data_IF_448698397684
#
_entry.id   IF_448698397684
#
_cell.length_a   1.000
_cell.length_b   1.000
_cell.length_c   1.000
_cell.angle_alpha   90.00
_cell.angle_beta   90.00
_cell.angle_gamma   90.00
#
_symmetry.space_group_name_H-M   'P 1'
#
loop_
_entity.id
_entity.type
_entity.pdbx_description
1 polymer ?
#
# COMPACT_ATOMS: atom_id res chain seq x y z
N UNK A 1 8.12 15.00 -11.07
CA UNK A 1 7.00 14.37 -10.52
C UNK A 1 5.89 13.65 -10.87
N UNK A 2 6.10 12.36 -10.76
CA UNK A 2 5.33 11.25 -11.31
C UNK A 2 3.87 11.03 -10.52
N UNK A 3 2.60 11.18 -10.84
CA UNK A 3 0.95 11.33 -10.27
C UNK A 3 0.88 9.42 -10.17
N UNK A 4 0.49 9.17 -9.10
CA UNK A 4 -0.22 7.83 -8.96
C UNK A 4 -1.39 7.71 -8.71
N UNK A 5 -2.04 6.74 -9.18
CA UNK A 5 -3.48 6.34 -9.52
C UNK A 5 -3.66 5.20 -8.46
N UNK A 6 -4.98 5.11 -8.22
CA UNK A 6 -5.23 3.89 -7.14
C UNK A 6 -4.86 2.51 -7.77
N UNK A 7 -4.39 1.39 -6.66
CA UNK A 7 -3.63 0.23 -7.03
C UNK A 7 -5.09 -0.37 -7.57
N UNK A 8 -6.48 -0.53 -7.12
CA UNK A 8 -6.94 -1.26 -7.90
C UNK A 8 -7.81 -0.83 -9.30
N UNK A 9 -7.00 0.24 -10.18
CA UNK A 9 -7.19 0.89 -11.37
C UNK A 9 -5.76 0.26 -12.18
N UNK A 10 -6.66 -0.08 -13.25
CA UNK A 10 -5.18 -0.53 -14.39
C UNK A 10 -5.96 0.14 -16.01
N UNK A 11 -5.29 0.12 -16.89
CA UNK A 11 -5.21 0.78 -17.89
C UNK A 11 -6.67 0.13 -18.51
N UNK A 12 -6.56 -0.77 -18.55
CA UNK A 12 -7.89 -1.86 -19.16
C UNK A 12 -9.34 -1.12 -18.55
N UNK A 13 -9.47 -1.46 -17.02
CA UNK A 13 -10.40 -0.54 -15.96
C UNK A 13 -10.42 0.87 -16.40
N UNK A 14 -9.67 1.60 -16.50
CA UNK A 14 -9.42 3.05 -17.14
C UNK A 14 -10.51 3.12 -18.56
N UNK A 15 -10.09 2.46 -19.34
CA UNK A 15 -10.41 2.29 -20.89
C UNK A 15 -12.03 1.92 -21.13
N UNK A 16 -12.84 0.89 -20.02
CA UNK A 16 -13.81 0.93 -19.53
C UNK A 16 -14.57 1.93 -19.31
N UNK A 17 -14.04 3.03 -18.45
CA UNK A 17 -14.52 3.99 -17.90
C UNK A 17 -14.65 4.59 -18.92
N UNK A 18 -13.58 5.04 -19.75
CA UNK A 18 -13.80 5.60 -20.62
C UNK A 18 -14.81 5.98 -21.98
N UNK A 19 -14.49 4.30 -22.39
CA UNK A 19 -16.27 4.02 -23.17
C UNK A 19 -17.43 4.43 -22.57
N UNK A 20 -17.41 4.24 -21.29
CA UNK A 20 -19.09 4.48 -20.58
C UNK A 20 -19.17 5.87 -20.75
N UNK A 21 -17.95 6.81 -20.43
CA UNK A 21 -18.55 8.09 -20.31
C UNK A 21 -18.28 8.75 -21.88
N UNK A 22 -17.54 8.19 -22.93
CA UNK A 22 -17.81 8.69 -24.12
C UNK A 22 -19.11 8.26 -25.09
N UNK A 23 -19.71 7.11 -24.37
CA UNK A 23 -20.83 7.11 -25.00
C UNK A 23 -22.36 7.41 -23.97
N UNK A 24 -22.10 7.71 -22.70
CA UNK A 24 -22.88 8.39 -22.41
C UNK A 24 -22.88 9.52 -21.81
N UNK A 25 -21.81 10.67 -21.60
CA UNK A 25 -21.98 11.92 -21.08
C UNK A 25 -21.70 12.39 -22.48
N UNK A 26 -20.54 12.51 -23.48
CA UNK A 26 -20.46 13.01 -24.46
C UNK A 26 -21.18 12.27 -25.92
N UNK A 27 -21.70 11.35 -26.26
CA UNK A 27 -22.77 10.68 -27.15
C UNK A 27 -21.79 10.43 -28.38
N UNK A 28 -20.11 10.28 -28.00
CA UNK A 28 -19.21 9.63 -29.36
C UNK A 28 -18.59 8.53 -29.06
N UNK A 29 -17.84 8.00 -30.00
CA UNK A 29 -17.81 6.80 -30.42
C UNK A 29 -16.50 6.84 -29.54
N UNK A 30 -16.07 5.89 -28.72
CA UNK A 30 -14.73 6.21 -28.32
C UNK A 30 -13.51 5.49 -29.33
N UNK A 31 -12.19 6.38 -29.16
CA UNK A 31 -11.29 5.57 -29.99
C UNK A 31 -10.75 3.95 -29.34
N UNK A 32 -10.03 3.52 -30.00
CA UNK A 32 -9.77 2.34 -29.84
C UNK A 32 -8.48 1.98 -28.57
N UNK A 33 -8.46 1.14 -27.48
CA UNK A 33 -7.61 0.83 -26.78
C UNK A 33 -6.06 1.13 -26.88
N UNK A 34 -5.48 0.17 -27.90
CA UNK A 34 -4.17 0.79 -28.68
C UNK A 34 -3.59 2.42 -28.29
N UNK A 35 -4.48 3.74 -29.22
CA UNK A 35 -4.54 4.35 -28.80
C UNK A 35 -4.77 5.62 -27.55
N UNK A 36 -5.65 4.92 -26.76
CA UNK A 36 -6.17 5.34 -25.13
C UNK A 36 -4.54 5.20 -24.46
N UNK A 37 -4.26 3.99 -24.50
CA UNK A 37 -3.09 3.54 -23.95
C UNK A 37 -1.43 4.42 -24.23
N UNK A 38 -1.86 4.18 -25.69
CA UNK A 38 -0.51 4.90 -25.90
C UNK A 38 -0.54 6.57 -25.45
N UNK A 39 -1.59 7.25 -25.57
CA UNK A 39 -2.02 8.74 -25.07
C UNK A 39 -1.60 8.53 -23.38
N UNK A 40 -2.17 7.69 -22.88
CA UNK A 40 -1.84 7.63 -21.30
C UNK A 40 -0.41 7.29 -21.04
N UNK A 41 0.32 6.82 -21.83
CA UNK A 41 1.88 6.12 -21.77
C UNK A 41 2.68 7.73 -21.94
N UNK A 42 2.08 8.27 -22.86
CA UNK A 42 2.76 9.73 -23.73
C UNK A 42 2.98 10.78 -23.28
N UNK A 43 1.48 11.18 -23.23
CA UNK A 43 1.00 12.41 -22.74
C UNK A 43 0.87 12.71 -20.84
N UNK A 44 0.52 11.35 -20.01
CA UNK A 44 0.46 11.57 -18.81
C UNK A 44 1.46 10.84 -18.26
N UNK A 45 2.17 11.67 -17.50
CA UNK A 45 2.70 11.18 -16.21
C UNK A 45 2.66 10.50 -15.03
N UNK A 46 1.02 9.56 -15.72
CA UNK A 46 0.50 8.72 -14.49
C UNK A 46 0.81 6.98 -14.40
N UNK A 47 0.95 6.82 -12.94
CA UNK A 47 1.21 5.13 -12.63
C UNK A 47 0.25 4.72 -12.03
N UNK A 48 0.41 3.17 -11.72
CA UNK A 48 -0.57 3.07 -10.73
C UNK A 48 0.33 2.38 -9.79
N UNK A 49 -0.48 3.01 -8.26
CA UNK A 49 0.25 2.39 -7.37
C UNK A 49 0.76 0.92 -7.01
N UNK A 50 1.66 0.34 -6.75
CA UNK A 50 1.73 -0.45 -6.02
C UNK A 50 1.05 -1.08 -5.09
N UNK A 51 0.40 -2.33 -4.80
CA UNK A 51 0.19 -2.11 -3.00
C UNK A 51 0.94 -2.29 -2.02
N UNK A 52 1.00 -1.62 -1.02
CA UNK A 52 2.46 -1.85 -0.07
C UNK A 52 2.13 -3.16 0.54
N UNK A 53 3.52 -3.50 0.24
CA UNK A 53 3.66 -4.96 1.37
C UNK A 53 4.27 -4.31 2.49
N UNK A 54 4.37 -5.68 3.44
CA UNK A 54 5.04 -5.05 5.02
C UNK A 54 3.82 -4.46 5.13
N UNK A 55 2.89 -3.60 5.24
CA UNK A 55 2.38 -3.42 6.35
C UNK A 55 2.01 -3.22 7.57
N UNK A 56 1.94 -2.73 8.61
CA UNK A 56 2.11 -3.06 10.26
C UNK A 56 0.29 -3.53 10.10
N UNK A 57 0.23 -4.49 10.95
CA UNK A 57 -1.05 -5.24 11.16
C UNK A 57 -1.83 -4.01 12.56
N UNK A 58 -0.90 -3.59 13.23
CA UNK A 58 -1.97 -2.39 14.09
C UNK A 58 -2.71 -1.53 12.87
N UNK A 59 -1.78 -0.81 12.27
CA UNK A 59 -2.55 0.40 11.21
C UNK A 59 -3.49 -0.47 10.41
N UNK A 60 -3.70 -1.75 9.71
CA UNK A 60 -4.19 -2.30 9.13
C UNK A 60 -5.69 -2.81 9.59
N UNK A 61 -5.09 -3.04 11.10
CA UNK A 61 -6.48 -3.41 12.08
C UNK A 61 -7.66 -1.87 12.62
N UNK A 62 -6.60 -1.11 12.78
CA UNK A 62 -7.25 0.33 12.89
C UNK A 62 -7.78 1.24 11.51
N UNK A 63 -7.11 1.18 10.97
CA UNK A 63 -7.92 1.13 9.63
C UNK A 63 -9.07 0.47 9.30
N UNK A 64 -9.13 -0.62 9.48
CA UNK A 64 -10.57 -1.05 9.21
C UNK A 64 -11.32 -0.49 10.01
N UNK A 65 -11.25 -0.59 11.44
CA UNK A 65 -12.28 -0.15 12.38
C UNK A 65 -12.79 1.26 12.28
N UNK A 66 -11.69 2.21 11.63
CA UNK A 66 -11.84 3.56 11.12
C UNK A 66 -13.01 3.60 10.08
N UNK A 67 -12.94 3.01 8.94
CA UNK A 67 -13.42 2.92 7.71
C UNK A 67 -15.25 2.27 7.95
N UNK A 68 -15.00 1.01 8.76
CA UNK A 68 -16.12 0.39 8.56
C UNK A 68 -17.08 0.51 10.59
N UNK A 69 -16.37 1.08 11.32
CA UNK A 69 -16.64 1.05 12.76
C UNK A 69 -18.20 1.43 13.10
N UNK A 70 -18.44 1.83 14.12
CA UNK A 70 -19.57 2.46 14.92
C UNK A 70 -18.94 4.01 14.90
N UNK A 71 -19.75 5.15 15.08
CA UNK A 71 -19.08 6.28 15.56
C UNK A 71 -17.89 6.12 16.27
N UNK A 72 -18.62 5.74 17.75
CA UNK A 72 -17.45 5.57 18.89
C UNK A 72 -16.09 5.01 18.54
N UNK A 73 -16.26 3.69 17.76
CA UNK A 73 -14.90 2.67 17.94
C UNK A 73 -14.03 3.56 16.48
N UNK A 74 -14.83 4.41 16.06
CA UNK A 74 -13.88 5.59 14.52
C UNK A 74 -13.02 6.31 15.56
N UNK A 75 -13.69 6.79 16.69
CA UNK A 75 -12.96 8.18 17.42
C UNK A 75 -12.06 7.30 18.40
N UNK A 76 -12.41 5.99 18.53
CA UNK A 76 -11.42 5.33 19.60
C UNK A 76 -10.42 4.91 18.65
N UNK A 77 -10.44 4.27 17.65
CA UNK A 77 -9.59 4.01 16.59
C UNK A 77 -8.92 5.14 15.87
N UNK A 78 -8.64 6.12 15.80
CA UNK A 78 -8.34 7.42 15.72
C UNK A 78 -7.09 7.86 16.55
N UNK A 79 -8.05 8.07 17.90
CA UNK A 79 -6.74 7.92 19.18
C UNK A 79 -6.05 7.13 19.20
N UNK A 80 -6.38 5.47 18.53
CA UNK A 80 -5.14 4.80 19.10
C UNK A 80 -4.25 4.63 18.21
N UNK A 81 -4.58 5.43 16.59
CA UNK A 81 -3.80 5.20 15.48
C UNK A 81 -2.64 6.30 16.01
N UNK A 82 -2.88 7.64 16.27
CA UNK A 82 -2.40 8.76 16.50
C UNK A 82 -1.72 8.26 17.33
N UNK A 83 -1.80 7.48 18.73
CA UNK A 83 -0.93 7.13 19.67
C UNK A 83 -0.10 6.12 18.76
N UNK A 84 -0.09 5.06 18.70
CA UNK A 84 0.72 4.54 17.76
C UNK A 84 1.76 4.79 16.95
N UNK A 85 1.00 5.81 16.04
CA UNK A 85 2.41 6.67 14.94
C UNK A 85 3.48 7.77 16.15
N UNK A 86 3.18 8.13 17.16
CA UNK A 86 3.44 8.61 18.06
C UNK A 86 4.98 8.18 18.63
N UNK A 87 4.59 6.71 18.82
CA UNK A 87 5.29 5.93 19.62
C UNK A 87 6.61 5.65 18.34
N UNK A 88 6.11 5.07 17.50
CA UNK A 88 7.20 4.70 16.20
C UNK A 88 7.69 5.70 15.99
N UNK A 89 7.54 7.12 15.64
CA UNK A 89 7.73 8.31 15.51
C UNK A 89 9.50 8.83 16.55
N UNK A 90 9.00 8.25 18.05
CA UNK A 90 9.64 8.44 19.27
C UNK A 90 10.72 7.11 19.28
N UNK A 91 10.17 6.35 18.91
CA UNK A 91 11.51 4.85 18.66
C UNK A 91 12.61 5.60 17.58
N UNK A 92 12.30 5.66 16.46
CA UNK A 92 12.60 6.40 14.98
C UNK A 92 13.45 6.98 15.69
N UNK A 93 13.59 8.51 16.16
CA UNK A 93 14.47 9.19 16.66
C UNK A 93 15.20 8.90 17.77
N UNK A 94 15.24 7.99 18.74
CA UNK A 94 16.00 7.21 19.26
C UNK A 94 17.10 6.25 18.50
N UNK A 95 16.33 5.84 17.82
CA UNK A 95 17.07 5.21 16.93
C UNK A 95 18.04 5.51 15.87
N UNK A 96 17.52 6.57 15.55
CA UNK A 96 18.56 7.47 14.85
C UNK A 96 19.78 8.27 15.29
N UNK A 97 19.62 8.80 17.12
CA UNK A 97 20.60 8.93 18.25
C UNK A 97 22.09 7.76 17.89
N UNK A 98 21.18 6.45 18.43
CA UNK A 98 22.00 5.08 18.94
C UNK A 98 22.80 4.72 17.88
N UNK A 99 22.60 5.80 16.25
CA UNK A 99 23.20 5.17 14.86
C UNK A 99 24.47 6.21 15.04
N UNK A 100 24.03 7.61 15.46
CA UNK A 100 25.18 8.20 15.57
C UNK A 100 26.30 7.94 16.59
N UNK A 101 26.08 7.05 17.67
CA UNK A 101 26.71 7.26 18.78
C UNK A 101 27.38 5.76 18.77
N UNK A 102 27.46 5.19 17.44
CA UNK A 102 28.06 3.79 17.01
C UNK A 102 29.30 3.58 17.32
N UNK A 103 29.89 2.73 18.16
CA UNK A 103 31.50 2.39 18.00
C UNK A 103 32.11 1.32 17.50
N UNK A 104 32.81 1.56 17.04
CA UNK A 104 33.60 0.42 15.87
C UNK A 104 33.85 -1.45 16.41
N UNK A 105 33.48 -1.18 17.78
CA UNK A 105 34.26 -2.60 18.09
C UNK A 105 32.96 -3.17 18.22
N UNK A 106 31.99 -3.20 17.58
CA UNK A 106 30.46 -3.85 17.52
C UNK A 106 30.19 -4.80 16.55
N UNK A 107 30.68 -6.06 16.43
CA UNK A 107 30.06 -6.82 15.57
C UNK A 107 28.30 -7.24 15.65
N UNK A 108 27.68 -6.68 14.22
CA UNK A 108 25.97 -6.52 14.31
C UNK A 108 26.06 -8.14 13.04
N UNK A 109 25.16 -9.01 13.72
CA UNK A 109 25.11 -10.24 12.59
C UNK A 109 23.31 -10.16 12.39
N UNK A 110 23.15 -10.03 11.10
CA UNK A 110 21.92 -10.29 10.36
C UNK A 110 21.60 -11.21 9.50
N UNK A 111 20.18 -11.96 9.91
CA UNK A 111 19.80 -12.98 9.40
C UNK A 111 18.62 -12.65 8.49
N UNK A 112 18.37 -13.09 7.42
CA UNK A 112 17.24 -12.40 6.45
C UNK A 112 16.74 -14.11 6.25
N UNK A 113 15.02 -13.74 6.25
CA UNK A 113 14.71 -15.00 6.03
C UNK A 113 14.00 -14.97 4.83
N UNK A 114 13.63 -16.30 4.25
CA UNK A 114 13.57 -16.55 3.00
C UNK A 114 11.96 -16.26 3.06
N UNK A 115 11.24 -16.00 2.42
CA UNK A 115 9.75 -15.28 2.13
C UNK A 115 9.64 -16.93 1.73
N UNK A 116 8.46 -17.09 2.70
CA UNK A 116 7.55 -18.47 2.08
C UNK A 116 5.92 -17.84 1.35
N UNK A 117 6.26 -18.17 0.18
CA UNK A 117 4.95 -17.62 -0.77
C UNK A 117 3.83 -18.34 -0.09
N UNK A 118 2.85 -17.91 0.34
CA UNK A 118 1.78 -18.35 1.17
C UNK A 118 0.57 -18.06 0.42
N UNK A 119 -0.49 -19.16 0.73
CA UNK A 119 -2.18 -19.08 0.07
C UNK A 119 -2.77 -18.78 1.29
N UNK A 120 -3.31 -18.01 1.24
CA UNK A 120 -3.81 -16.96 0.46
C UNK A 120 -2.52 -16.20 0.21
N UNK A 121 -2.50 -15.06 -0.05
CA UNK A 121 -1.51 -14.14 -0.82
C UNK A 121 -1.70 -13.08 0.61
N UNK A 122 -1.46 -12.41 1.36
CA UNK A 122 -2.07 -11.41 2.44
C UNK A 122 -0.41 -10.45 2.94
N UNK A 123 -0.82 -9.29 2.50
CA UNK A 123 0.25 -7.96 2.44
C UNK A 123 0.85 -7.57 3.26
N UNK A 124 0.47 -8.45 4.93
CA UNK A 124 0.99 -7.85 6.40
C UNK A 124 2.11 -8.72 6.82
N UNK A 125 3.10 -7.84 7.62
CA UNK A 125 4.33 -8.64 7.72
C UNK A 125 4.45 -9.63 8.59
N UNK A 126 3.29 -9.76 9.58
CA UNK A 126 3.51 -11.23 9.99
C UNK A 126 2.96 -12.47 9.75
N UNK A 127 2.35 -12.28 8.14
CA UNK A 127 2.35 -13.30 6.73
C UNK A 127 3.62 -13.99 6.43
N UNK A 128 4.52 -12.76 6.89
CA UNK A 128 5.86 -13.36 5.69
C UNK A 128 6.54 -14.08 6.97
N UNK A 129 6.37 -14.02 7.88
CA UNK A 129 7.68 -15.13 8.86
C UNK A 129 6.57 -16.01 9.77
N UNK A 130 5.25 -15.89 9.77
CA UNK A 130 4.76 -17.49 10.51
C UNK A 130 4.48 -18.25 9.02
N UNK A 131 4.00 -19.58 9.84
CA UNK A 131 4.34 -20.83 8.77
C UNK A 131 2.49 -20.86 8.55
N UNK A 132 2.41 -20.30 7.14
CA UNK A 132 1.07 -20.35 6.92
C UNK A 132 0.85 -22.12 5.58
N UNK A 133 0.13 -22.11 5.85
CA UNK A 133 -0.66 -23.56 5.12
C UNK A 133 -0.13 -23.39 4.01
N UNK A 134 0.57 -24.51 3.41
CA UNK A 134 0.95 -25.26 1.91
C UNK A 134 -0.07 -25.51 1.22
N UNK A 135 -0.74 -24.93 0.58
CA UNK A 135 -1.64 -25.60 -0.59
C UNK A 135 -0.65 -26.51 -1.63
N UNK A 136 -0.57 -27.25 -2.25
CA UNK A 136 0.02 -28.19 -3.29
C UNK A 136 -0.89 -27.94 -4.76
#
# INVERSE_FOLDING_TARGET
NRRYLSPQLNIRTMYSMYKTFCLEEKHVQPESESFYRHVFNTHFNLSFHRPQTDTCVTCDRLKIKIDYGTPDEKRLAENQKELHLRKAEAVKEVKDQCIAEQREDTAVICFDLQKMMPTPHVQNSKAYYLRQLWTY
#
